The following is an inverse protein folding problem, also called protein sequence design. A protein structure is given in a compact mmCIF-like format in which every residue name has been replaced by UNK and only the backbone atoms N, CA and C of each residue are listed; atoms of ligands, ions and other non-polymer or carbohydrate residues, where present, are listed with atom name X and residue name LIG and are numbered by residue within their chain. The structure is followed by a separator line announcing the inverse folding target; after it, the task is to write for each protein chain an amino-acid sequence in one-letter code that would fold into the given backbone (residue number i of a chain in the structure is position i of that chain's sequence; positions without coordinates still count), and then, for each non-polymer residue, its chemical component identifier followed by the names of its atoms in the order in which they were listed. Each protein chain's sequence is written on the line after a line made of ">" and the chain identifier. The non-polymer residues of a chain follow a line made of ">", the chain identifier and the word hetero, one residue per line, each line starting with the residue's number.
data_IF_541353036128
#
_entry.id   IF_541353036128
#
_cell.length_a   1.000
_cell.length_b   1.000
_cell.length_c   1.000
_cell.angle_alpha   90.00
_cell.angle_beta   90.00
_cell.angle_gamma   90.00
#
_symmetry.space_group_name_H-M   'P 1'
#
loop_
_entity.id
_entity.type
_entity.pdbx_description
1 polymer ?
#
# COMPACT_ATOMS: atom_id res chain seq x y z
N UNK A 1 12.51 0.79 22.76
CA UNK A 1 12.85 1.78 21.13
C UNK A 1 11.67 2.45 21.10
N UNK A 2 11.59 4.10 20.47
CA UNK A 2 10.95 4.86 20.81
C UNK A 2 11.21 6.22 20.26
N UNK A 3 10.31 5.85 18.77
CA UNK A 3 10.89 6.55 17.71
C UNK A 3 9.96 8.02 17.53
N UNK A 4 10.06 9.33 17.39
CA UNK A 4 9.26 10.45 17.80
C UNK A 4 9.00 10.75 16.08
N UNK A 5 7.66 11.54 16.19
CA UNK A 5 6.66 12.24 15.36
C UNK A 5 7.03 12.90 13.47
N UNK A 6 8.38 12.80 13.35
CA UNK A 6 8.59 13.68 12.52
C UNK A 6 9.58 13.22 11.33
N UNK A 7 9.93 11.86 11.17
CA UNK A 7 10.52 11.03 10.27
C UNK A 7 10.11 9.51 10.21
N UNK A 8 9.19 8.95 11.09
CA UNK A 8 8.92 7.72 10.64
C UNK A 8 7.45 7.74 10.26
N UNK A 9 7.21 7.47 9.02
CA UNK A 9 5.34 7.25 8.44
C UNK A 9 4.65 6.25 8.92
N UNK A 10 3.64 6.55 9.05
CA UNK A 10 3.15 5.46 9.06
C UNK A 10 3.04 4.19 9.05
N UNK A 11 3.00 2.90 8.92
CA UNK A 11 3.21 1.39 8.52
C UNK A 11 5.17 1.07 8.24
N UNK A 12 5.99 1.86 9.37
CA UNK A 12 7.31 1.42 9.48
C UNK A 12 7.15 0.25 10.20
N UNK A 13 7.88 -0.57 10.21
CA UNK A 13 8.80 -1.51 11.63
C UNK A 13 9.75 -1.66 12.19
N UNK A 14 9.74 -1.76 13.46
CA UNK A 14 11.29 -2.25 14.45
C UNK A 14 11.67 -3.42 14.05
N UNK A 15 12.78 -4.10 13.33
CA UNK A 15 13.66 -5.29 13.91
C UNK A 15 14.50 -5.04 14.88
N UNK A 16 14.48 -5.27 16.06
CA UNK A 16 15.60 -5.23 16.74
C UNK A 16 16.63 -6.60 16.70
N UNK A 17 17.91 -6.03 16.27
CA UNK A 17 18.79 -6.75 15.60
C UNK A 17 19.86 -7.56 16.98
N UNK A 18 20.34 -6.65 18.16
CA UNK A 18 21.02 -6.87 19.27
C UNK A 18 20.41 -6.12 20.00
N UNK A 19 20.19 -6.20 21.13
CA UNK A 19 20.29 -6.14 22.67
C UNK A 19 21.46 -6.19 23.44
N UNK A 20 22.13 -5.14 24.32
CA UNK A 20 23.56 -5.68 24.95
C UNK A 20 22.91 -4.66 26.05
N UNK A 21 23.29 -5.38 27.33
CA UNK A 21 22.73 -4.96 28.78
C UNK A 21 23.83 -4.65 29.53
N UNK A 22 25.28 -3.76 30.16
CA UNK A 22 26.27 -3.19 30.72
C UNK A 22 27.14 -4.00 29.38
N UNK A 23 27.09 -4.16 28.30
CA UNK A 23 27.88 -4.17 27.07
C UNK A 23 28.13 -5.73 26.78
N UNK A 24 26.89 -6.73 27.68
CA UNK A 24 27.12 -7.80 27.01
C UNK A 24 25.73 -8.12 26.04
N UNK A 25 25.97 -9.29 25.28
CA UNK A 25 25.00 -9.26 24.33
C UNK A 25 23.98 -10.19 25.15
N UNK A 26 22.60 -9.94 25.21
CA UNK A 26 21.26 -10.62 25.30
C UNK A 26 20.65 -11.62 24.53
N UNK A 27 20.11 -12.70 24.75
CA UNK A 27 19.17 -13.07 24.01
C UNK A 27 17.83 -12.50 23.77
N UNK A 28 17.75 -12.44 22.67
CA UNK A 28 15.66 -11.38 22.49
C UNK A 28 15.19 -12.04 21.68
N UNK A 29 13.96 -12.61 21.89
CA UNK A 29 12.78 -13.36 20.72
C UNK A 29 12.55 -11.96 19.81
N UNK A 30 11.89 -12.29 19.33
CA UNK A 30 11.23 -12.19 17.93
C UNK A 30 9.72 -11.25 18.37
N UNK A 31 9.93 -9.88 18.66
CA UNK A 31 9.12 -8.66 19.15
C UNK A 31 8.48 -8.33 18.28
N UNK A 32 7.16 -7.40 18.07
CA UNK A 32 6.47 -6.60 17.73
C UNK A 32 6.63 -4.93 17.53
N UNK A 33 5.89 -4.31 16.45
CA UNK A 33 5.76 -3.15 16.06
C UNK A 33 4.19 -2.92 16.75
N UNK A 34 3.98 -1.86 17.25
CA UNK A 34 2.76 -0.91 17.70
C UNK A 34 2.98 0.22 17.70
N UNK A 35 1.58 1.22 17.46
CA UNK A 35 1.47 2.46 17.90
C UNK A 35 1.47 2.75 18.98
N UNK A 36 1.54 3.90 19.77
CA UNK A 36 1.19 4.67 20.68
C UNK A 36 1.00 5.70 20.69
N UNK A 37 -0.71 5.95 21.07
CA UNK A 37 -1.38 6.63 20.72
C UNK A 37 -1.05 7.25 19.36
N UNK A 38 -1.54 6.69 18.35
CA UNK A 38 -1.08 6.98 16.74
C UNK A 38 -0.21 7.52 16.59
N UNK A 39 0.89 8.06 17.18
CA UNK A 39 2.11 9.27 16.96
C UNK A 39 3.30 8.10 17.12
N UNK A 40 3.34 7.40 17.97
CA UNK A 40 5.10 6.77 17.96
C UNK A 40 4.63 5.79 17.92
N UNK A 41 6.36 5.42 16.87
CA UNK A 41 6.06 3.81 16.35
C UNK A 41 6.67 3.37 17.43
N UNK A 42 6.90 2.40 17.88
CA UNK A 42 7.37 1.50 19.53
C UNK A 42 7.30 0.05 18.77
N UNK A 43 8.84 -0.95 19.46
CA UNK A 43 8.90 -1.92 19.77
C UNK A 43 9.39 -2.18 21.00
N UNK A 44 8.52 -3.30 21.99
CA UNK A 44 8.65 -3.65 23.35
C UNK A 44 9.51 -4.45 23.65
N UNK A 45 10.52 -4.16 24.44
CA UNK A 45 11.62 -4.98 25.21
C UNK A 45 11.03 -6.30 26.02
N UNK A 46 10.81 -4.80 26.78
CA UNK A 46 10.21 -5.66 28.34
C UNK A 46 8.79 -4.67 28.86
N UNK A 47 7.71 -5.43 28.87
CA UNK A 47 6.71 -4.36 29.47
C UNK A 47 5.95 -5.60 30.29
N UNK A 48 5.92 -5.92 31.74
CA UNK A 48 5.08 -6.23 32.36
C UNK A 48 3.70 -5.89 32.83
N UNK A 49 3.25 -5.12 32.06
CA UNK A 49 2.37 -4.66 32.08
C UNK A 49 0.82 -5.30 30.42
N UNK A 50 1.87 -5.75 29.79
CA UNK A 50 1.34 -6.52 28.57
C UNK A 50 1.23 -8.02 28.36
N UNK A 51 0.09 -8.25 28.31
CA UNK A 51 0.09 -9.91 28.60
C UNK A 51 -0.39 -10.57 27.53
N UNK A 52 -1.00 -9.67 25.67
CA UNK A 52 -1.09 -9.91 25.00
C UNK A 52 -0.72 -8.85 23.69
N UNK A 53 -0.59 -9.46 22.58
CA UNK A 53 0.15 -8.33 21.10
C UNK A 53 -1.37 -7.67 21.42
N UNK A 54 -1.42 -6.36 21.06
CA UNK A 54 -2.14 -5.20 20.94
C UNK A 54 -2.68 -5.04 19.42
N UNK A 55 -3.68 -4.92 19.16
CA UNK A 55 -4.55 -4.97 17.50
C UNK A 55 -3.36 -4.79 16.74
N UNK A 56 -3.19 -3.59 16.74
CA UNK A 56 -2.32 -2.65 15.90
C UNK A 56 -0.51 -3.50 15.60
N UNK A 57 -0.26 -4.43 16.07
CA UNK A 57 0.71 -5.51 16.32
C UNK A 57 0.89 -5.46 14.90
N UNK A 58 2.00 -5.56 14.53
CA UNK A 58 2.72 -5.48 12.95
C UNK A 58 4.26 -6.13 13.19
N UNK A 59 5.26 -7.09 12.21
CA UNK A 59 5.97 -7.31 12.28
C UNK A 59 6.72 -6.94 11.22
N UNK A 60 8.38 -6.88 11.29
CA UNK A 60 8.84 -6.24 10.27
C UNK A 60 8.92 -7.52 9.44
N UNK A 61 8.42 -8.64 9.05
CA UNK A 61 8.51 -9.53 8.55
C UNK A 61 7.15 -10.22 7.86
N UNK A 62 5.55 -9.60 8.68
CA UNK A 62 4.63 -9.50 8.11
C UNK A 62 3.91 -10.70 9.03
N UNK A 63 4.52 -11.23 9.88
CA UNK A 63 3.95 -12.54 10.81
C UNK A 63 4.15 -12.47 12.30
N UNK A 64 3.16 -11.60 12.46
CA UNK A 64 3.01 -11.68 13.90
C UNK A 64 2.72 -12.98 15.42
N UNK A 65 2.12 -14.25 14.39
CA UNK A 65 1.78 -15.07 15.47
C UNK A 65 2.54 -16.04 15.91
N UNK A 66 4.10 -15.53 15.53
CA UNK A 66 5.70 -15.92 16.66
C UNK A 66 6.02 -14.73 17.44
N UNK A 67 5.86 -13.36 17.36
CA UNK A 67 5.64 -12.62 18.12
C UNK A 67 5.57 -12.78 19.43
N UNK A 68 6.28 -12.07 20.70
CA UNK A 68 6.34 -11.79 21.68
C UNK A 68 6.21 -10.55 22.21
N UNK A 69 5.44 -10.47 23.21
CA UNK A 69 4.92 -9.00 24.38
C UNK A 69 6.04 -8.70 25.11
N UNK A 70 6.84 -9.81 25.21
CA UNK A 70 8.30 -9.71 25.92
C UNK A 70 9.30 -10.45 25.26
N UNK A 71 10.32 -9.65 25.03
CA UNK A 71 11.32 -9.83 24.09
C UNK A 71 12.54 -10.79 24.95
N UNK A 72 12.97 -10.22 26.10
CA UNK A 72 13.91 -10.27 27.15
C UNK A 72 13.43 -10.81 28.41
N UNK A 73 14.28 -11.57 29.34
CA UNK A 73 13.51 -12.22 30.79
C UNK A 73 14.02 -10.63 31.02
N UNK A 74 13.29 -10.35 32.50
CA UNK A 74 13.38 -9.65 33.38
C UNK A 74 14.91 -9.80 34.01
N UNK A 75 15.07 -11.01 34.22
CA UNK A 75 16.31 -10.89 35.14
C UNK A 75 17.92 -10.32 34.24
N UNK A 76 17.44 -10.55 32.73
CA UNK A 76 18.43 -9.38 31.90
C UNK A 76 18.70 -8.11 32.58
N UNK A 77 17.86 -7.58 33.22
CA UNK A 77 17.71 -6.18 33.75
C UNK A 77 17.73 -6.01 34.92
N UNK A 78 18.71 -6.70 35.99
CA UNK A 78 18.41 -7.03 37.45
C UNK A 78 19.29 -5.61 38.17
N UNK A 79 20.28 -5.35 36.97
CA UNK A 79 21.41 -4.67 37.60
C UNK A 79 21.93 -3.55 36.19
N UNK A 80 21.20 -2.75 36.13
CA UNK A 80 21.43 -2.09 34.45
C UNK A 80 22.14 -0.89 34.40
N UNK A 81 23.55 -0.25 34.43
CA UNK A 81 23.86 0.80 33.95
C UNK A 81 23.69 1.18 32.27
N UNK A 82 24.13 0.65 31.39
CA UNK A 82 23.37 0.59 30.69
C UNK A 82 22.81 0.00 29.67
N UNK A 83 21.67 0.20 28.63
CA UNK A 83 21.38 -0.51 27.40
C UNK A 83 21.47 0.06 26.19
N UNK A 84 22.04 -0.45 25.24
CA UNK A 84 22.42 -0.43 23.92
C UNK A 84 21.21 -1.12 23.12
N UNK A 85 20.57 -0.61 22.17
CA UNK A 85 19.62 -1.66 21.18
C UNK A 85 20.22 -1.46 19.75
N UNK A 86 20.92 -2.06 19.06
CA UNK A 86 20.97 -2.25 17.14
C UNK A 86 19.52 -2.78 16.65
N UNK A 87 18.77 -2.00 16.21
CA UNK A 87 17.65 -2.23 15.14
C UNK A 87 18.12 -1.74 14.07
N UNK A 88 16.99 -2.33 12.87
CA UNK A 88 16.60 -1.96 11.87
C UNK A 88 15.01 -1.50 11.58
N UNK A 89 15.24 -0.31 11.00
CA UNK A 89 13.66 0.60 10.33
C UNK A 89 13.26 -0.39 9.13
N UNK A 90 12.14 -0.73 9.17
CA UNK A 90 11.62 -1.60 7.31
C UNK A 90 10.45 -0.63 7.27
N UNK A 91 10.47 0.05 6.46
CA UNK A 91 9.05 0.12 5.57
C UNK A 91 8.31 -0.69 5.43
N UNK A 92 7.05 -1.33 6.66
CA UNK A 92 6.24 -1.78 6.58
C UNK A 92 5.89 -2.55 5.08
N UNK A 93 6.18 -3.77 4.94
CA UNK A 93 5.58 -4.04 3.91
C UNK A 93 7.08 -5.33 2.94
N UNK A 94 7.71 -5.88 3.31
CA UNK A 94 8.39 -6.74 2.60
C UNK A 94 7.44 -8.46 2.95
N UNK A 95 7.28 -8.86 1.96
CA UNK A 95 6.64 -10.47 2.07
C UNK A 95 6.78 -11.35 0.78
N UNK A 96 6.79 -12.65 1.04
CA UNK A 96 7.28 -13.33 0.31
C UNK A 96 6.04 -14.18 -1.01
N UNK A 97 7.02 -13.60 -1.61
CA UNK A 97 6.03 -14.48 -3.07
C UNK A 97 6.68 -15.75 -3.61
N UNK A 98 6.02 -16.27 -4.38
CA UNK A 98 6.01 -18.08 -4.82
C UNK A 98 5.26 -18.70 -5.50
N UNK A 99 5.75 -19.62 -6.20
CA UNK A 99 4.76 -20.42 -7.01
C UNK A 99 3.91 -21.43 -5.71
N UNK A 100 2.92 -21.86 -5.84
CA UNK A 100 2.07 -23.10 -5.61
C UNK A 100 1.82 -23.62 -6.50
N UNK A 101 2.32 -25.14 -6.43
CA UNK A 101 1.94 -25.96 -7.26
C UNK A 101 1.73 -27.50 -6.92
N UNK A 102 1.22 -28.20 -7.52
CA UNK A 102 0.91 -29.61 -7.65
C UNK A 102 0.54 -30.21 -8.67
N UNK A 103 1.66 -31.28 -8.96
CA UNK A 103 1.49 -32.15 -10.17
C UNK A 103 0.37 -32.89 -10.42
N UNK A 104 0.05 -33.66 -11.40
CA UNK A 104 -1.26 -34.35 -11.62
C UNK A 104 -1.69 -35.37 -10.41
N UNK A 105 -0.67 -35.73 -9.98
CA UNK A 105 -0.80 -36.97 -9.50
C UNK A 105 -0.51 -36.86 -8.04
N UNK A 106 -0.28 -35.32 -7.73
CA UNK A 106 -0.17 -35.05 -6.11
C UNK A 106 1.16 -35.78 -5.34
N UNK A 107 2.12 -35.79 -5.99
CA UNK A 107 3.28 -36.27 -5.94
C UNK A 107 4.19 -35.32 -5.67
N UNK A 108 4.15 -34.49 -6.53
CA UNK A 108 5.21 -33.40 -6.36
C UNK A 108 4.39 -31.69 -6.23
N UNK A 109 4.58 -31.51 -5.06
CA UNK A 109 3.88 -30.27 -4.69
C UNK A 109 4.94 -29.77 -3.92
N UNK A 110 4.49 -27.93 -3.76
CA UNK A 110 5.08 -26.85 -3.18
C UNK A 110 4.33 -25.87 -3.13
N UNK A 111 3.57 -25.27 -1.35
CA UNK A 111 3.05 -24.36 -1.15
C UNK A 111 3.55 -23.45 -0.54
N UNK A 112 4.46 -23.14 -0.58
CA UNK A 112 5.35 -21.96 0.42
C UNK A 112 6.33 -21.98 1.19
N UNK A 113 6.28 -23.62 1.87
CA UNK A 113 6.85 -23.86 3.00
C UNK A 113 8.11 -24.89 2.51
N UNK A 114 9.05 -24.97 3.09
CA UNK A 114 10.51 -25.21 3.02
C UNK A 114 10.59 -27.46 2.95
N UNK A 115 9.35 -27.34 3.57
CA UNK A 115 9.75 -29.11 3.84
C UNK A 115 9.58 -30.07 2.29
N UNK A 116 9.50 -29.63 1.25
CA UNK A 116 9.68 -30.15 0.17
C UNK A 116 10.99 -30.45 -0.59
N UNK A 117 11.03 -31.40 -1.11
CA UNK A 117 12.19 -32.09 -2.03
C UNK A 117 12.11 -31.18 -2.93
N UNK A 118 11.41 -29.95 -3.59
CA UNK A 118 11.61 -28.90 -4.95
C UNK A 118 11.94 -28.30 -3.94
N UNK A 119 12.91 -27.73 -4.83
CA UNK A 119 14.12 -26.14 -4.56
C UNK A 119 13.59 -24.99 -5.11
N UNK A 120 12.76 -24.44 -4.24
CA UNK A 120 11.90 -23.19 -4.66
C UNK A 120 12.94 -21.95 -4.37
N UNK A 121 12.55 -21.02 -5.72
CA UNK A 121 13.80 -19.05 -5.37
C UNK A 121 12.14 -18.49 -5.19
N UNK A 122 12.26 -17.87 -3.89
CA UNK A 122 10.85 -17.01 -3.55
C UNK A 122 11.62 -15.83 -3.87
N UNK A 123 10.81 -14.69 -4.13
CA UNK A 123 11.39 -13.30 -4.00
C UNK A 123 10.70 -12.54 -2.88
N UNK A 124 11.69 -12.12 -2.52
CA UNK A 124 11.08 -10.78 -1.38
C UNK A 124 10.24 -9.56 -2.07
N UNK A 125 8.72 -9.24 -1.45
CA UNK A 125 8.13 -8.03 -2.01
C UNK A 125 8.13 -7.22 -1.56
N UNK A 126 8.52 -5.93 -1.51
CA UNK A 126 8.46 -4.63 -0.46
C UNK A 126 7.31 -3.54 -1.10
N UNK A 127 6.67 -3.95 -2.53
CA UNK A 127 5.63 -3.07 -2.45
C UNK A 127 5.81 -3.37 -4.92
N UNK A 128 5.67 -2.14 -5.05
CA UNK A 128 5.29 -1.77 -6.67
C UNK A 128 6.68 -2.01 -6.96
N UNK A 129 7.09 -3.60 -8.21
CA UNK A 129 7.91 -3.53 -9.16
C UNK A 129 7.89 -4.90 -9.46
N UNK A 130 9.53 -5.49 -10.50
CA UNK A 130 9.75 -6.30 -11.28
C UNK A 130 10.02 -7.99 -10.02
N UNK A 131 9.61 -8.83 -10.24
CA UNK A 131 9.96 -10.07 -9.29
C UNK A 131 10.08 -10.84 -10.22
N UNK A 132 11.11 -12.13 -9.44
CA UNK A 132 10.86 -13.21 -10.26
C UNK A 132 10.97 -14.66 -9.29
N UNK A 133 10.41 -15.88 -9.13
CA UNK A 133 10.14 -16.61 -8.19
C UNK A 133 10.02 -17.84 -9.49
N UNK A 134 10.44 -19.00 -8.79
CA UNK A 134 11.37 -20.22 -9.32
C UNK A 134 10.87 -21.60 -8.34
N UNK A 135 10.74 -22.72 -9.44
CA UNK A 135 10.59 -24.17 -8.52
C UNK A 135 11.51 -24.77 -9.28
N UNK A 136 12.40 -25.34 -8.74
CA UNK A 136 13.21 -26.91 -9.48
C UNK A 136 12.95 -28.00 -9.01
N UNK A 137 12.43 -28.77 -10.01
CA UNK A 137 12.19 -30.05 -9.71
C UNK A 137 13.28 -31.22 -9.42
N UNK A 138 14.53 -30.74 -9.98
CA UNK A 138 15.35 -31.99 -10.67
C UNK A 138 16.34 -32.84 -9.56
N UNK A 139 16.01 -31.98 -7.93
CA UNK A 139 16.48 -32.38 -6.77
C UNK A 139 15.05 -33.60 -6.50
N UNK A 140 14.19 -33.97 -6.96
CA UNK A 140 12.89 -34.70 -6.39
C UNK A 140 13.28 -36.29 -7.32
N UNK A 141 12.93 -37.17 -6.35
CA UNK A 141 12.84 -38.69 -6.56
C UNK A 141 12.73 -39.13 -8.49
N UNK A 142 11.59 -38.20 -8.81
CA UNK A 142 11.43 -38.38 -10.39
C UNK A 142 12.30 -37.50 -11.04
N UNK A 143 12.56 -36.57 -10.60
CA UNK A 143 14.03 -35.54 -11.54
C UNK A 143 13.09 -34.27 -12.11
N UNK A 144 11.66 -34.91 -12.39
CA UNK A 144 10.59 -33.52 -12.76
C UNK A 144 9.85 -34.28 -11.99
N UNK A 145 8.55 -32.73 -12.32
CA UNK A 145 6.49 -32.85 -12.08
C UNK A 145 6.46 -33.71 -13.74
N UNK A 146 5.01 -34.61 -13.29
CA UNK A 146 4.37 -34.97 -14.09
C UNK A 146 3.13 -34.51 -14.23
N UNK A 147 2.72 -33.47 -14.96
CA UNK A 147 1.56 -32.86 -15.38
C UNK A 147 1.54 -31.24 -14.52
N UNK A 148 0.70 -31.15 -14.75
CA UNK A 148 -0.05 -30.09 -13.43
C UNK A 148 -1.77 -30.42 -12.99
N UNK A 149 -1.98 -30.21 -12.09
CA UNK A 149 -3.36 -30.26 -11.23
C UNK A 149 -3.91 -28.65 -10.50
N UNK A 150 -2.53 -27.95 -10.02
CA UNK A 150 -2.38 -27.16 -9.98
C UNK A 150 -1.18 -25.88 -9.83
N UNK A 151 -1.35 -24.40 -10.05
CA UNK A 151 -0.47 -23.92 -10.26
C UNK A 151 -0.31 -22.39 -9.96
N UNK A 152 -0.46 -21.69 -9.37
CA UNK A 152 -0.66 -20.11 -9.04
C UNK A 152 0.71 -19.51 -8.45
N UNK A 153 0.63 -18.45 -8.72
CA UNK A 153 1.77 -17.06 -7.81
C UNK A 153 1.01 -16.76 -6.87
N UNK A 154 1.78 -16.88 -5.68
CA UNK A 154 0.89 -16.22 -4.44
C UNK A 154 1.86 -14.97 -3.92
N UNK A 155 1.68 -14.24 -3.33
CA UNK A 155 2.02 -12.96 -2.32
C UNK A 155 1.08 -13.58 -0.96
N UNK A 156 1.97 -13.93 0.13
CA UNK A 156 1.64 -14.54 1.36
C UNK A 156 0.62 -13.88 2.07
N UNK A 157 1.45 -12.37 2.21
CA UNK A 157 0.10 -11.45 3.06
C UNK A 157 0.45 -10.27 2.26
N UNK A 158 -0.10 -10.43 0.64
CA UNK A 158 -0.12 -9.37 0.04
C UNK A 158 -1.70 -8.74 0.42
N UNK A 159 -2.72 -9.33 0.34
CA UNK A 159 -3.72 -8.04 0.64
C UNK A 159 -3.56 -7.25 2.17
N UNK A 160 -2.84 -7.74 3.13
CA UNK A 160 -2.57 -6.92 4.12
C UNK A 160 -1.76 -6.01 3.64
N UNK A 161 -0.45 -6.71 3.37
CA UNK A 161 0.77 -5.58 3.01
C UNK A 161 0.59 -4.90 1.90
N UNK A 162 -0.27 -5.26 0.75
CA UNK A 162 -0.02 -4.39 -0.84
C UNK A 162 -1.53 -5.00 -0.85
N UNK A 163 -2.66 -4.16 -0.21
CA UNK A 163 -3.75 -4.30 -0.42
C UNK A 163 -4.46 -3.59 -1.78
N UNK A 164 -5.00 -4.45 -2.66
CA UNK A 164 -5.72 -3.93 -4.42
C UNK A 164 -4.71 -4.02 -4.73
N UNK A 165 -2.95 -4.71 -4.83
CA UNK A 165 -2.46 -4.26 -5.88
C UNK A 165 -2.32 -5.88 -6.55
N UNK A 166 -2.20 -5.70 -8.10
CA UNK A 166 -2.62 -6.24 -9.18
C UNK A 166 -1.39 -7.23 -9.65
N UNK A 167 -0.97 -8.40 -9.74
CA UNK A 167 0.05 -9.05 -10.32
C UNK A 167 -0.22 -9.09 -12.02
N UNK A 168 0.94 -8.30 -12.74
CA UNK A 168 0.96 -8.35 -14.00
C UNK A 168 2.19 -9.46 -14.42
N UNK A 169 1.68 -10.69 -15.33
CA UNK A 169 3.03 -11.38 -16.00
C UNK A 169 3.85 -10.75 -17.06
N UNK A 170 4.67 -11.23 -16.74
CA UNK A 170 5.52 -10.96 -17.62
C UNK A 170 6.17 -11.72 -18.71
N UNK A 171 6.71 -13.12 -18.24
CA UNK A 171 7.08 -13.95 -18.66
C UNK A 171 6.93 -15.28 -17.70
N UNK A 172 6.73 -16.59 -18.02
CA UNK A 172 6.90 -17.96 -17.64
C UNK A 172 7.15 -18.42 -18.39
N UNK A 173 8.11 -19.16 -17.88
CA UNK A 173 9.20 -20.51 -18.19
C UNK A 173 8.71 -21.77 -17.98
N UNK A 174 9.18 -22.47 -19.05
CA UNK A 174 8.86 -24.15 -18.21
C UNK A 174 10.00 -24.79 -19.04
N UNK A 175 10.84 -25.68 -18.03
CA UNK A 175 12.45 -25.74 -18.37
C UNK A 175 13.65 -24.80 -19.20
N UNK A 176 13.23 -23.45 -19.06
CA UNK A 176 13.80 -22.39 -19.38
C UNK A 176 13.55 -21.91 -20.58
N UNK A 177 12.22 -22.30 -21.54
CA UNK A 177 11.73 -22.11 -22.56
C UNK A 177 10.41 -21.20 -22.14
N UNK A 178 10.40 -20.05 -22.87
CA UNK A 178 9.21 -19.08 -22.16
C UNK A 178 7.54 -19.94 -23.14
N UNK A 179 6.96 -20.12 -22.49
CA UNK A 179 5.41 -20.38 -22.87
C UNK A 179 4.76 -19.59 -23.34
N UNK A 180 3.73 -19.49 -24.18
CA UNK A 180 2.36 -18.55 -24.54
C UNK A 180 1.85 -18.85 -23.38
N UNK A 181 0.86 -17.36 -22.98
CA UNK A 181 -0.05 -17.23 -21.71
C UNK A 181 -1.30 -16.31 -22.71
N UNK A 182 -1.93 -16.31 -21.60
CA UNK A 182 -3.43 -15.66 -21.90
C UNK A 182 -3.44 -14.54 -20.66
N UNK A 183 -4.26 -13.05 -20.89
CA UNK A 183 -4.43 -12.09 -19.50
C UNK A 183 -4.74 -13.33 -18.41
N UNK A 184 -4.53 -13.00 -17.28
CA UNK A 184 -4.74 -13.36 -15.87
C UNK A 184 -5.53 -12.40 -14.97
N UNK A 185 -5.77 -12.68 -13.79
CA UNK A 185 -6.79 -11.95 -12.96
C UNK A 185 -5.85 -12.08 -11.71
N UNK A 186 -6.11 -11.27 -10.95
CA UNK A 186 -5.48 -11.22 -9.66
C UNK A 186 -6.76 -11.05 -8.97
N UNK A 187 -6.96 -12.47 -7.50
CA UNK A 187 -7.78 -12.28 -6.50
C UNK A 187 -6.91 -12.33 -5.39
N UNK A 188 -7.94 -12.58 -4.21
CA UNK A 188 -7.69 -12.75 -2.55
C UNK A 188 -7.96 -14.15 -2.35
N UNK A 189 -6.74 -15.21 -1.65
CA UNK A 189 -7.63 -15.90 -0.50
C UNK A 189 -7.68 -15.97 0.50
N UNK A 190 -9.10 -16.29 0.77
CA UNK A 190 -9.02 -16.10 2.26
C UNK A 190 -8.86 -14.49 2.69
N UNK A 191 -8.90 -13.18 1.88
CA UNK A 191 -8.67 -11.64 2.39
C UNK A 191 -7.41 -11.65 3.27
N UNK A 192 -6.30 -12.66 2.34
CA UNK A 192 -5.13 -12.78 3.24
C UNK A 192 -3.38 -12.81 2.01
N UNK A 193 -3.91 -13.72 1.20
CA UNK A 193 -3.19 -13.90 0.24
C UNK A 193 -3.62 -13.22 -0.96
N UNK A 194 -2.37 -12.39 -2.01
CA UNK A 194 -2.93 -11.71 -3.17
C UNK A 194 -2.12 -13.42 -4.00
N UNK A 195 -3.23 -13.64 -4.73
CA UNK A 195 -3.26 -15.01 -5.54
C UNK A 195 -3.61 -14.60 -7.19
N UNK A 196 -2.45 -14.93 -8.42
CA UNK A 196 -2.73 -15.24 -9.05
C UNK A 196 -2.95 -16.97 -9.91
N UNK A 197 -3.87 -17.66 -10.68
CA UNK A 197 -4.04 -18.90 -10.87
C UNK A 197 -3.43 -18.92 -12.33
N UNK A 198 -2.89 -19.63 -12.51
CA UNK A 198 -1.81 -19.74 -13.43
C UNK A 198 -2.48 -21.40 -14.38
N UNK A 199 -2.61 -22.03 -13.35
CA UNK A 199 -3.24 -23.03 -13.84
C UNK A 199 -4.11 -23.78 -12.78
N UNK A 200 -5.46 -23.91 -12.86
CA UNK A 200 -6.60 -24.24 -12.18
C UNK A 200 -7.47 -25.66 -12.25
N UNK A 201 -7.20 -26.77 -12.41
CA UNK A 201 -8.42 -28.07 -13.16
C UNK A 201 -9.58 -28.03 -12.15
N UNK A 202 -10.05 -26.75 -11.65
CA UNK A 202 -11.25 -27.07 -10.42
C UNK A 202 -11.69 -25.96 -10.87
N UNK A 203 -11.39 -24.73 -11.22
CA UNK A 203 -11.76 -23.19 -11.84
C UNK A 203 -12.51 -23.19 -13.57
N UNK A 204 -13.90 -23.28 -13.43
CA UNK A 204 -13.54 -22.83 -15.20
C UNK A 204 -14.29 -21.54 -15.55
N UNK A 205 -14.43 -20.34 -14.15
CA UNK A 205 -15.05 -19.67 -14.41
C UNK A 205 -14.28 -18.60 -13.72
N UNK A 206 -13.91 -17.15 -13.82
CA UNK A 206 -13.40 -16.34 -13.29
C UNK A 206 -14.06 -15.78 -12.42
N UNK A 207 -14.26 -15.82 -11.19
CA UNK A 207 -14.69 -15.71 -10.09
C UNK A 207 -15.77 -14.36 -9.84
N UNK A 208 -16.61 -14.06 -9.39
CA UNK A 208 -17.39 -12.58 -9.62
C UNK A 208 -17.06 -11.94 -8.06
N UNK A 209 -16.24 -12.24 -7.36
CA UNK A 209 -15.88 -11.79 -5.84
C UNK A 209 -15.26 -10.41 -6.28
N UNK A 210 -15.42 -9.39 -5.06
CA UNK A 210 -14.72 -7.76 -5.13
C UNK A 210 -13.44 -7.86 -5.38
N UNK A 211 -12.41 -9.10 -4.92
CA UNK A 211 -10.93 -9.24 -5.07
C UNK A 211 -10.92 -9.32 -5.87
N UNK A 212 -11.26 -9.68 -7.29
CA UNK A 212 -11.06 -9.63 -8.78
C UNK A 212 -10.44 -8.57 -9.41
N UNK A 213 -9.41 -8.65 -9.45
CA UNK A 213 -8.98 -7.28 -10.40
C UNK A 213 -7.96 -7.85 -11.35
N UNK A 214 -7.73 -6.98 -12.45
CA UNK A 214 -6.41 -6.98 -13.55
C UNK A 214 -5.98 -5.79 -13.43
N UNK A 215 -4.67 -6.13 -13.65
CA UNK A 215 -3.50 -4.84 -13.53
C UNK A 215 -3.62 -3.60 -14.45
N UNK A 216 -4.18 -3.50 -15.66
CA UNK A 216 -4.99 -2.65 -16.54
C UNK A 216 -6.50 -2.23 -15.93
N UNK A 217 -7.15 -2.46 -14.70
CA UNK A 217 -8.43 -2.22 -14.08
C UNK A 217 -9.36 -3.16 -15.35
N UNK A 218 -9.10 -3.69 -16.27
CA UNK A 218 -10.43 -4.24 -17.44
C UNK A 218 -9.92 -5.69 -17.03
N UNK A 219 -11.49 -6.20 -16.83
CA UNK A 219 -11.45 -8.06 -16.76
C UNK A 219 -12.01 -8.28 -18.06
N UNK A 220 -11.83 -7.77 -19.12
CA UNK A 220 -12.03 -7.92 -20.37
C UNK A 220 -11.00 -9.28 -20.96
N UNK A 221 -11.28 -9.99 -21.41
CA UNK A 221 -10.33 -11.49 -21.95
C UNK A 221 -9.37 -11.59 -20.78
N UNK A 222 -9.58 -11.70 -19.72
CA UNK A 222 -9.10 -12.54 -18.12
C UNK A 222 -9.49 -14.11 -18.33
N UNK A 223 -8.48 -14.58 -18.03
CA UNK A 223 -8.90 -16.19 -18.18
C UNK A 223 -8.85 -17.12 -16.57
N UNK A 224 -9.51 -17.88 -16.31
CA UNK A 224 -9.18 -18.48 -14.88
C UNK A 224 -8.19 -19.60 -15.61
N UNK A 225 -7.42 -20.28 -16.39
CA UNK A 225 -6.57 -20.74 -16.82
C UNK A 225 -6.03 -20.12 -18.08
N UNK A 226 -5.29 -19.48 -18.07
CA UNK A 226 -3.79 -18.66 -18.17
C UNK A 226 -2.58 -19.30 -19.50
N UNK A 227 -2.19 -20.73 -18.63
CA UNK A 227 -1.65 -21.58 -19.87
C UNK A 227 -1.90 -22.88 -19.80
N UNK A 228 -1.75 -23.38 -21.48
CA UNK A 228 -2.40 -24.94 -21.48
C UNK A 228 -1.47 -25.62 -21.08
N UNK A 229 -2.44 -26.42 -20.34
CA UNK A 229 -2.19 -27.91 -19.54
C UNK A 229 -0.80 -28.96 -20.04
N UNK A 230 -0.75 -28.58 -21.30
CA UNK A 230 -0.18 -29.69 -22.13
C UNK A 230 1.03 -29.08 -21.78
N UNK A 231 1.58 -27.85 -21.74
CA UNK A 231 3.26 -27.40 -21.25
C UNK A 231 3.28 -27.38 -20.07
N UNK A 232 2.97 -28.69 -19.05
CA UNK A 232 3.18 -28.93 -18.08
C UNK A 232 3.85 -30.56 -18.14
N UNK A 233 3.73 -30.98 -18.95
CA UNK A 233 3.75 -32.78 -19.16
C UNK A 233 4.95 -33.20 -18.83
N UNK A 234 6.01 -32.52 -18.53
CA UNK A 234 7.25 -32.71 -17.86
C UNK A 234 8.19 -31.64 -17.16
N UNK A 235 7.96 -31.44 -16.30
CA UNK A 235 8.42 -29.70 -15.79
C UNK A 235 9.61 -29.95 -14.73
N UNK A 236 10.93 -30.10 -15.42
CA UNK A 236 12.05 -29.77 -14.09
C UNK A 236 12.57 -28.81 -13.55
N UNK A 237 11.87 -27.41 -14.20
CA UNK A 237 12.04 -26.12 -13.82
C UNK A 237 11.28 -25.45 -14.48
N UNK A 238 10.70 -24.57 -13.42
CA UNK A 238 9.61 -23.22 -13.28
C UNK A 238 9.55 -22.12 -12.84
N UNK A 239 9.57 -21.19 -13.76
CA UNK A 239 9.79 -19.84 -13.72
C UNK A 239 8.64 -19.00 -13.74
N UNK A 240 8.21 -17.83 -13.24
CA UNK A 240 7.47 -16.61 -13.28
C UNK A 240 8.20 -15.15 -13.16
N UNK A 241 8.33 -14.68 -13.98
CA UNK A 241 8.61 -13.36 -13.71
C UNK A 241 7.00 -12.30 -14.01
N UNK A 242 7.24 -11.40 -12.89
CA UNK A 242 5.94 -10.45 -13.21
C UNK A 242 6.35 -9.03 -12.42
N UNK A 243 4.99 -8.56 -13.03
CA UNK A 243 5.35 -7.03 -11.71
C UNK A 243 4.28 -7.08 -10.69
N UNK A 244 4.52 -6.91 -9.70
CA UNK A 244 3.59 -6.13 -8.59
C UNK A 244 2.92 -4.75 -8.87
N UNK A 245 1.67 -4.00 -9.72
CA UNK A 245 0.94 -2.77 -9.98
C UNK A 245 0.33 -2.87 -9.13
N UNK A 246 0.97 -1.32 -8.96
CA UNK A 246 0.04 -0.78 -7.52
C UNK A 246 -1.22 -0.34 -7.79
N UNK A 247 -2.59 -0.38 -7.16
CA UNK A 247 -3.39 0.72 -6.97
C UNK A 247 -3.22 1.89 -7.78
N UNK A 248 -3.77 2.37 -8.81
CA UNK A 248 -3.68 3.98 -9.39
C UNK A 248 -5.36 4.64 -9.23
N UNK A 249 -5.17 5.87 -8.95
CA UNK A 249 -6.25 6.83 -8.96
C UNK A 249 -5.72 8.11 -9.34
N UNK A 250 -6.50 9.17 -9.67
CA UNK A 250 -5.85 10.41 -10.16
C UNK A 250 -6.32 11.48 -9.31
N UNK A 251 -5.51 12.10 -8.93
CA UNK A 251 -5.46 13.58 -7.80
C UNK A 251 -5.94 15.25 -9.16
N UNK A 252 -6.42 15.31 -8.84
CA UNK A 252 -6.72 16.91 -9.15
C UNK A 252 -7.20 17.81 -8.69
N UNK A 253 -7.30 18.92 -9.01
CA UNK A 253 -7.40 20.24 -8.44
C UNK A 253 -9.25 21.00 -8.99
N UNK A 254 -10.37 20.68 -7.57
CA UNK A 254 -11.48 21.03 -7.95
C UNK A 254 -11.68 22.18 -7.47
N UNK A 255 -12.02 23.10 -8.56
CA UNK A 255 -12.20 24.75 -8.75
C UNK A 255 -13.40 25.05 -9.52
N UNK A 256 -14.11 26.49 -8.70
CA UNK A 256 -15.03 27.27 -9.21
C UNK A 256 -14.25 28.87 -8.89
N UNK A 257 -13.98 29.63 -10.43
CA UNK A 257 -13.63 30.68 -9.61
C UNK A 257 -14.91 31.68 -9.30
N UNK A 258 -14.38 32.73 -8.96
CA UNK A 258 -15.57 33.53 -7.85
C UNK A 258 -16.73 33.85 -8.67
N UNK A 259 -16.36 34.11 -10.13
CA UNK A 259 -17.12 34.54 -11.13
C UNK A 259 -17.94 33.41 -11.56
N UNK A 260 -17.77 32.32 -11.51
CA UNK A 260 -17.84 31.21 -12.41
C UNK A 260 -17.88 30.68 -13.33
N UNK A 261 -17.20 32.01 -14.07
CA UNK A 261 -16.59 31.81 -15.34
C UNK A 261 -15.30 30.66 -15.89
N UNK A 262 -15.14 30.29 -14.72
CA UNK A 262 -14.05 29.60 -15.04
C UNK A 262 -13.87 28.00 -13.91
N UNK A 263 -13.82 26.83 -14.19
CA UNK A 263 -14.31 25.69 -12.99
C UNK A 263 -13.84 24.55 -13.85
N UNK A 264 -13.31 23.31 -12.71
CA UNK A 264 -13.52 22.30 -13.29
C UNK A 264 -12.96 21.05 -12.64
N UNK A 265 -14.04 20.03 -12.43
CA UNK A 265 -14.88 19.19 -11.30
C UNK A 265 -14.51 17.85 -11.51
N UNK A 266 -13.60 17.08 -12.68
CA UNK A 266 -13.20 16.51 -12.93
C UNK A 266 -11.56 16.13 -13.17
N UNK A 267 -10.71 15.23 -13.14
CA UNK A 267 -9.26 14.65 -13.63
C UNK A 267 -9.62 15.18 -15.14
N UNK A 268 -8.62 16.17 -15.37
CA UNK A 268 -8.32 16.38 -16.83
C UNK A 268 -9.10 17.64 -17.76
N UNK A 269 -10.02 18.08 -16.71
CA UNK A 269 -10.83 19.04 -17.31
C UNK A 269 -10.18 20.76 -16.96
N UNK A 270 -10.30 21.54 -17.67
CA UNK A 270 -9.95 22.87 -17.68
C UNK A 270 -8.32 22.68 -18.28
N UNK A 271 -7.18 21.64 -17.64
CA UNK A 271 -6.44 21.67 -18.54
C UNK A 271 -5.51 20.49 -18.26
N UNK A 272 -4.73 19.65 -19.26
CA UNK A 272 -3.95 18.25 -19.07
C UNK A 272 -3.25 18.08 -17.76
N UNK A 273 -2.47 19.26 -17.10
CA UNK A 273 -1.98 19.33 -15.87
C UNK A 273 -2.50 19.49 -14.83
N UNK A 274 -3.95 19.46 -14.75
CA UNK A 274 -4.91 19.26 -13.34
C UNK A 274 -5.45 17.77 -13.28
N UNK A 275 -4.43 17.05 -13.41
CA UNK A 275 -4.54 15.38 -13.33
C UNK A 275 -2.98 14.84 -12.86
N UNK A 276 -2.84 14.01 -11.61
CA UNK A 276 -1.44 13.47 -11.30
C UNK A 276 -1.79 12.11 -11.04
N UNK A 277 -1.50 10.91 -11.48
CA UNK A 277 -1.39 9.86 -11.10
C UNK A 277 -1.01 9.31 -9.78
N UNK A 278 -2.03 8.76 -8.84
CA UNK A 278 -1.83 8.73 -7.26
C UNK A 278 -1.29 6.93 -7.61
N UNK A 279 -0.67 6.40 -6.66
CA UNK A 279 -0.20 4.91 -6.56
C UNK A 279 -0.49 4.78 -5.23
N UNK A 280 -0.19 5.31 -4.27
CA UNK A 280 -0.44 5.25 -3.16
C UNK A 280 0.21 6.24 -2.01
N UNK A 281 0.97 5.88 -0.89
CA UNK A 281 1.03 6.59 0.10
C UNK A 281 2.54 8.03 -0.76
N UNK A 282 2.67 9.20 -1.05
CA UNK A 282 3.80 9.48 -1.13
C UNK A 282 3.22 10.98 -1.21
N UNK A 283 4.07 11.73 -1.34
CA UNK A 283 4.13 13.53 -2.18
C UNK A 283 3.56 13.72 -3.51
N UNK A 284 2.59 14.51 -3.93
CA UNK A 284 1.87 14.43 -5.59
C UNK A 284 2.17 16.25 -5.21
N UNK A 285 2.18 16.99 -6.35
CA UNK A 285 1.73 18.07 -6.82
C UNK A 285 0.77 18.37 -8.25
N UNK A 286 -0.33 19.17 -7.83
CA UNK A 286 -1.22 20.01 -8.91
C UNK A 286 -0.79 21.13 -9.46
N UNK A 287 -0.85 21.24 -10.61
CA UNK A 287 -0.07 22.91 -11.47
C UNK A 287 -1.36 23.09 -12.04
N UNK A 288 -2.13 24.13 -12.04
CA UNK A 288 -2.64 24.66 -13.19
C UNK A 288 -1.88 26.08 -13.87
N UNK A 289 -2.06 26.56 -14.43
CA UNK A 289 -1.96 27.54 -15.52
C UNK A 289 -3.31 28.39 -16.28
N UNK A 290 -3.43 29.49 -15.24
CA UNK A 290 -4.78 30.21 -15.96
C UNK A 290 -4.26 31.36 -17.17
N UNK A 291 -2.88 31.12 -17.60
CA UNK A 291 -2.67 32.57 -18.52
C UNK A 291 -3.85 32.10 -19.60
N UNK A 292 -4.23 30.92 -19.92
CA UNK A 292 -4.76 30.87 -21.29
C UNK A 292 -6.78 31.60 -20.77
N UNK A 293 -7.15 32.00 -19.62
CA UNK A 293 -8.44 32.30 -19.76
C UNK A 293 -8.37 33.65 -20.02
N UNK A 294 -9.63 33.96 -20.38
CA UNK A 294 -10.08 35.85 -20.65
C UNK A 294 -9.35 36.13 -19.59
N UNK A 295 -8.45 37.01 -19.77
CA UNK A 295 -7.95 38.23 -18.60
C UNK A 295 -6.68 37.97 -18.00
N UNK A 296 -5.91 36.74 -18.51
CA UNK A 296 -5.02 36.18 -18.44
C UNK A 296 -4.60 35.46 -16.92
N UNK A 297 -5.71 35.73 -15.92
CA UNK A 297 -5.70 34.97 -14.63
C UNK A 297 -7.26 34.82 -14.04
N UNK A 298 -7.45 34.34 -13.04
CA UNK A 298 -8.80 34.08 -12.40
C UNK A 298 -8.74 35.53 -10.97
N UNK A 299 -10.30 36.25 -11.14
CA UNK A 299 -9.94 37.04 -10.33
C UNK A 299 -9.98 36.60 -8.95
N UNK A 300 -10.34 35.52 -8.35
CA UNK A 300 -10.53 34.77 -7.19
C UNK A 300 -11.30 33.34 -7.07
N UNK A 301 -11.25 32.50 -5.89
CA UNK A 301 -12.05 31.68 -6.06
C UNK A 301 -13.23 31.61 -5.16
N UNK A 302 -14.63 30.59 -5.64
CA UNK A 302 -15.85 30.50 -5.18
C UNK A 302 -15.30 28.64 -4.40
N UNK A 303 -14.71 28.03 -4.84
CA UNK A 303 -14.64 26.70 -3.97
C UNK A 303 -12.63 26.07 -5.06
N UNK A 304 -12.15 25.92 -4.16
CA UNK A 304 -11.09 24.70 -4.43
C UNK A 304 -10.83 23.93 -3.73
N UNK A 305 -10.43 22.64 -3.99
CA UNK A 305 -10.22 21.61 -3.15
C UNK A 305 -8.85 20.80 -3.79
N UNK A 306 -8.20 19.98 -3.07
CA UNK A 306 -7.90 18.91 -4.02
C UNK A 306 -8.75 17.57 -4.05
N UNK A 307 -8.87 16.84 -5.12
CA UNK A 307 -10.06 15.66 -4.82
C UNK A 307 -9.21 14.27 -5.49
N UNK A 308 -9.27 13.64 -4.89
CA UNK A 308 -8.59 11.83 -5.40
C UNK A 308 -10.00 11.25 -6.16
N UNK A 309 -9.85 10.87 -7.52
CA UNK A 309 -11.36 10.70 -8.02
C UNK A 309 -11.94 9.44 -7.48
N UNK A 310 -11.79 8.41 -6.92
CA UNK A 310 -12.38 7.31 -6.66
C UNK A 310 -11.60 6.63 -5.18
N UNK A 311 -10.83 7.82 -4.89
CA UNK A 311 -10.23 7.70 -3.67
C UNK A 311 -10.90 6.71 -2.13
N UNK A 312 -11.69 6.99 -1.83
CA UNK A 312 -12.81 5.88 -1.02
C UNK A 312 -12.80 4.51 -1.68
N UNK A 313 -12.92 4.36 -2.83
CA UNK A 313 -13.00 2.76 -3.00
C UNK A 313 -11.46 2.23 -3.38
N UNK A 314 -10.53 3.12 -3.97
CA UNK A 314 -9.02 2.55 -4.45
C UNK A 314 -8.57 2.86 -3.50
N UNK A 315 -7.93 3.74 -2.23
CA UNK A 315 -7.56 4.20 -1.23
C UNK A 315 -8.34 4.08 0.01
N UNK A 316 -9.30 3.32 0.53
CA UNK A 316 -9.99 3.40 1.81
C UNK A 316 -9.17 3.42 3.11
N UNK A 317 -9.59 4.71 3.50
CA UNK A 317 -8.92 5.24 4.91
C UNK A 317 -7.63 6.32 4.75
N UNK A 318 -6.90 6.28 3.42
CA UNK A 318 -6.00 7.35 3.42
C UNK A 318 -6.80 8.97 3.24
N UNK A 319 -5.53 9.72 3.80
CA UNK A 319 -5.81 11.20 4.20
C UNK A 319 -4.93 12.23 3.32
N UNK A 320 -5.52 13.11 2.47
CA UNK A 320 -4.78 13.88 1.78
C UNK A 320 -4.67 15.21 3.01
N UNK A 321 -3.17 15.80 2.96
CA UNK A 321 -2.27 16.27 3.49
C UNK A 321 -2.20 17.57 3.00
N UNK A 322 -2.17 18.95 2.71
CA UNK A 322 -1.71 19.67 1.91
C UNK A 322 -0.58 20.77 2.71
N UNK A 323 0.81 20.29 2.12
CA UNK A 323 1.88 21.40 2.67
C UNK A 323 2.53 21.98 1.82
N UNK A 324 1.79 22.43 0.61
CA UNK A 324 2.35 23.40 0.10
C UNK A 324 1.19 24.22 -1.06
N UNK A 325 1.25 25.28 -0.87
CA UNK A 325 0.69 25.90 -2.00
C UNK A 325 1.14 27.31 -2.37
N UNK A 326 1.72 27.40 -3.65
CA UNK A 326 2.47 28.94 -4.16
C UNK A 326 1.02 28.85 -5.19
N UNK A 327 1.25 30.33 -5.07
CA UNK A 327 0.32 31.28 -6.11
C UNK A 327 1.35 32.05 -6.61
N UNK A 328 1.16 32.17 -8.25
CA UNK A 328 2.27 32.70 -9.05
C UNK A 328 3.69 32.82 -8.65
N UNK A 329 3.81 31.78 -7.81
CA UNK A 329 5.22 31.05 -7.88
C UNK A 329 5.37 31.24 -6.07
N UNK A 330 4.98 31.80 -5.85
CA UNK A 330 4.95 32.59 -4.08
C UNK A 330 4.03 31.33 -3.18
N UNK A 331 4.59 30.75 -1.94
CA UNK A 331 4.13 30.00 -1.07
C UNK A 331 3.58 31.12 -0.66
N UNK A 332 1.73 30.71 -0.10
CA UNK A 332 1.03 31.19 0.87
C UNK A 332 1.39 30.28 2.43
N UNK A 333 0.43 30.83 3.32
CA UNK A 333 0.43 30.82 4.85
C UNK A 333 -0.83 29.72 4.51
N UNK A 334 -1.26 28.67 5.21
CA UNK A 334 -1.64 27.66 5.26
C UNK A 334 -2.62 27.59 6.94
N UNK A 335 -3.62 27.11 6.90
CA UNK A 335 -4.39 26.17 8.25
C UNK A 335 -4.14 24.85 8.02
N UNK A 336 -4.47 24.64 9.22
CA UNK A 336 -4.59 22.82 9.16
C UNK A 336 -5.72 22.45 8.40
N UNK A 337 -5.68 21.02 7.42
CA UNK A 337 -6.42 20.89 6.25
C UNK A 337 -7.55 19.85 7.56
N UNK A 338 -8.35 19.24 6.90
CA UNK A 338 -8.75 17.80 6.80
C UNK A 338 -9.46 16.99 5.63
N UNK A 339 -9.55 16.26 5.67
CA UNK A 339 -10.09 15.00 4.40
C UNK A 339 -11.69 14.60 4.50
N UNK A 340 -12.69 14.50 3.79
CA UNK A 340 -13.19 13.93 3.86
C UNK A 340 -14.18 13.81 2.68
N UNK A 341 -15.08 12.76 2.11
CA UNK A 341 -15.68 12.12 0.87
C UNK A 341 -16.52 12.95 0.39
N UNK A 342 -16.83 13.01 -0.72
CA UNK A 342 -17.45 13.93 -1.60
C UNK A 342 -18.19 12.30 -2.67
N UNK A 343 -19.39 12.16 -1.81
CA UNK A 343 -20.75 11.44 -1.84
C UNK A 343 -20.05 9.86 -1.73
N UNK A 344 -19.61 9.43 -1.11
CA UNK A 344 -18.59 8.00 -0.82
C UNK A 344 -18.04 7.87 -1.51
N UNK A 345 -17.30 8.76 -2.78
CA UNK A 345 -16.14 8.00 -3.94
C UNK A 345 -14.67 9.05 -3.42
N UNK A 346 -15.20 10.43 -3.91
CA UNK A 346 -14.45 11.33 -3.70
C UNK A 346 -13.04 11.71 -2.90
N UNK A 347 -12.28 11.24 -2.55
CA UNK A 347 -11.79 11.83 -1.23
C UNK A 347 -10.98 13.21 -1.46
N UNK A 348 -11.51 13.69 -0.76
CA UNK A 348 -11.60 15.64 -1.04
C UNK A 348 -10.36 16.00 0.58
N UNK A 349 -9.95 17.07 -0.08
CA UNK A 349 -9.89 18.18 1.18
C UNK A 349 -10.02 19.62 0.67
N UNK A 350 -10.20 20.54 1.25
CA UNK A 350 -10.87 22.04 0.61
C UNK A 350 -9.88 22.82 1.01
N UNK A 351 -9.37 23.37 0.09
CA UNK A 351 -8.66 24.45 0.39
C UNK A 351 -9.37 26.09 0.72
N UNK A 352 -10.43 26.10 -0.29
CA UNK A 352 -11.05 27.27 -0.09
C UNK A 352 -12.86 26.55 -0.42
N UNK A 353 -13.64 27.10 0.85
CA UNK A 353 -14.94 27.07 0.23
C UNK A 353 -15.69 27.70 0.83
N UNK A 354 -16.57 28.75 0.40
CA UNK A 354 -16.94 29.90 0.45
C UNK A 354 -18.09 29.74 1.36
N UNK A 355 -19.23 28.91 0.86
CA UNK A 355 -20.39 27.98 1.78
C UNK A 355 -20.42 27.17 2.78
N UNK A 356 -18.69 26.75 2.99
CA UNK A 356 -18.57 26.09 4.26
C UNK A 356 -17.74 26.83 5.44
N UNK A 357 -18.31 26.80 6.45
CA UNK A 357 -17.82 27.96 7.80
C UNK A 357 -17.52 26.77 8.95
N UNK A 358 -18.15 25.88 9.05
CA UNK A 358 -17.80 24.90 9.87
C UNK A 358 -17.30 23.17 9.28
N UNK A 359 -16.36 22.91 10.23
CA UNK A 359 -16.26 21.56 9.92
C UNK A 359 -17.02 20.59 9.94
N UNK A 360 -17.09 19.39 8.92
CA UNK A 360 -18.27 18.50 8.73
C UNK A 360 -17.59 17.26 9.57
N UNK A 361 -19.19 16.54 10.08
CA UNK A 361 -19.22 15.86 10.71
C UNK A 361 -17.83 14.49 10.62
N UNK A 362 -18.11 14.42 9.35
CA UNK A 362 -17.36 13.09 8.80
C UNK A 362 -15.48 13.64 8.38
N UNK A 363 -15.34 14.78 9.07
CA UNK A 363 -13.60 15.56 8.78
C UNK A 363 -13.07 14.15 9.59
N UNK A 364 -12.13 14.07 9.09
CA UNK A 364 -10.45 13.28 9.43
C UNK A 364 -9.38 13.63 9.09
N UNK A 365 -8.54 12.92 10.07
CA UNK A 365 -7.45 13.96 10.22
C UNK A 365 -6.37 12.74 10.32
N UNK A 366 -5.21 12.94 9.23
CA UNK A 366 -4.00 11.72 9.49
C UNK A 366 -3.70 11.38 10.81
N UNK A 367 -3.76 12.51 12.03
CA UNK A 367 -3.15 12.04 13.12
C UNK A 367 -4.48 11.72 14.09
N UNK A 368 -5.59 12.38 13.48
CA UNK A 368 -6.38 11.68 14.67
C UNK A 368 -6.96 13.33 15.47
N UNK A 369 -6.29 14.12 15.24
CA UNK A 369 -6.37 15.32 16.21
C UNK A 369 -7.41 16.67 15.41
N UNK A 370 -8.23 16.73 15.71
CA UNK A 370 -9.12 17.89 14.75
C UNK A 370 -9.04 19.14 16.05
N UNK A 371 -7.90 19.63 16.26
CA UNK A 371 -7.84 20.53 16.83
C UNK A 371 -6.76 21.60 15.90
N UNK A 372 -7.27 22.59 16.26
CA UNK A 372 -6.80 23.77 14.89
C UNK A 372 -7.12 23.70 13.49
N UNK A 373 -8.03 22.68 13.03
CA UNK A 373 -8.49 21.84 11.99
C UNK A 373 -9.33 23.09 11.30
N UNK A 374 -8.97 23.73 10.00
CA UNK A 374 -9.89 25.23 9.72
C UNK A 374 -10.49 24.34 8.25
N UNK A 375 -12.12 25.10 8.00
CA UNK A 375 -12.86 24.88 7.19
C UNK A 375 -12.25 25.44 5.67
N UNK A 376 -11.28 26.24 5.86
CA UNK A 376 -10.77 27.04 4.87
C UNK A 376 -8.98 27.34 5.30
N UNK A 377 -8.38 26.07 4.42
CA UNK A 377 -7.04 26.61 4.96
C UNK A 377 -6.14 27.47 4.46
N UNK A 378 -6.88 28.24 3.22
CA UNK A 378 -6.44 29.60 2.43
C UNK A 378 -6.91 30.68 2.90
N UNK A 379 -6.43 32.05 2.57
CA UNK A 379 -7.15 33.14 2.77
C UNK A 379 -7.98 33.72 1.22
N UNK A 380 -9.34 34.35 1.30
CA UNK A 380 -9.28 34.84 -0.12
C UNK A 380 -8.33 35.83 -0.86
N UNK A 381 -7.56 37.03 0.10
CA UNK A 381 -6.69 37.81 -0.56
C UNK A 381 -5.13 36.97 -1.27
N UNK A 382 -4.92 36.04 -0.22
CA UNK A 382 -4.01 35.12 -1.14
C UNK A 382 -4.55 34.00 -1.85
N UNK A 383 -5.81 33.91 -2.68
CA UNK A 383 -6.46 33.47 -3.46
C UNK A 383 -6.85 33.77 -4.44
N UNK A 384 -6.41 35.15 -4.60
CA UNK A 384 -7.04 36.33 -5.59
C UNK A 384 -5.41 36.54 -7.02
N UNK A 385 -6.18 36.79 -8.21
CA UNK A 385 -5.59 37.27 -9.44
C UNK A 385 -4.18 36.48 -10.04
N UNK A 386 -4.90 35.02 -9.60
CA UNK A 386 -3.84 33.60 -9.53
C UNK A 386 -4.19 33.76 -11.26
N UNK A 387 -2.52 33.40 -11.55
CA UNK A 387 -2.21 33.13 -12.70
C UNK A 387 -1.78 31.86 -13.04
N UNK A 388 -1.01 31.51 -11.75
CA UNK A 388 -0.52 30.17 -11.74
C UNK A 388 -0.87 29.80 -10.40
N UNK A 389 -1.22 28.23 -9.95
CA UNK A 389 -1.13 27.55 -8.79
C UNK A 389 -0.48 26.49 -8.90
N UNK A 390 0.22 25.84 -7.73
CA UNK A 390 1.15 24.44 -7.50
C UNK A 390 0.37 24.07 -6.17
N UNK A 391 -0.22 23.05 -5.86
CA UNK A 391 -0.40 22.22 -4.72
C UNK A 391 0.02 21.46 -4.24
N UNK A 392 0.95 20.81 -3.21
CA UNK A 392 1.62 19.89 -2.95
C UNK A 392 0.81 19.38 -1.90
N UNK A 393 0.98 17.72 -1.97
CA UNK A 393 0.38 17.91 -0.64
C UNK A 393 0.55 16.02 -0.58
N UNK A 394 0.09 15.72 0.58
CA UNK A 394 1.14 14.05 1.10
C UNK A 394 -0.29 13.51 0.77
N UNK A 395 -0.15 12.42 0.39
CA UNK A 395 -1.14 11.56 0.74
C UNK A 395 -0.65 10.27 1.46
N UNK A 396 -1.56 10.09 2.50
CA UNK A 396 -1.31 9.25 3.82
C UNK A 396 -2.14 8.09 4.23
N UNK A 397 -1.56 6.71 4.62
CA UNK A 397 -2.56 6.26 5.31
C UNK A 397 -2.07 6.60 6.52
N UNK A 398 -3.88 7.12 7.13
CA UNK A 398 -4.01 7.48 8.73
C UNK A 398 -4.19 5.90 9.20
N UNK A 399 -4.55 5.96 10.22
CA UNK A 399 -5.08 5.06 11.24
C UNK A 399 -6.32 5.15 11.76
N UNK A 400 -7.50 4.09 11.10
CA UNK A 400 -8.72 4.56 11.23
C UNK A 400 -9.16 4.55 12.71
N UNK A 401 -9.78 5.62 13.26
CA UNK A 401 -10.07 6.00 14.79
C UNK A 401 -10.88 4.83 15.03
N UNK A 402 -10.74 4.12 16.10
CA UNK A 402 -11.18 3.07 16.85
C UNK A 402 -12.27 3.64 17.51
N UNK A 403 -12.83 2.42 16.64
CA UNK A 403 -14.82 2.50 17.15
C UNK A 403 -14.55 1.75 18.51
N UNK A 404 -14.78 2.97 19.41
CA UNK A 404 -15.16 2.07 21.12
C UNK A 404 -17.21 1.70 20.51
N UNK A 405 -16.83 0.49 20.84
CA UNK A 405 -18.18 -0.10 20.86
C UNK A 405 -18.53 -0.52 22.51
#
# INVERSE_FOLDING_TARGET
>A
VKYIKDKVKAGWTIRVDEIRVNGQPIEAKKGYTSSDDGIITRSNIYNEWVSELPADARSWDGVTEDANWITVDKAAFERVENVEVDFTLFRYGADMAYIMFADSSWTSQYWGTDDSAVKATNATVTGAGDYTVGLDFTATEAGAASGVAFTALGIKHGEKLFPGMSIKLNDIRINGESVAFTKGYTSSDDGVETRMNIMNEWVAEVPTDASVRSYDKDLTGVSPIIVDKAAFESVKTYEIDFTLVPKTDTAFLMFADSNWATSAWNPGEFAEGNAVTVDGPGTYTLSLDFSGVEGGEIPGVAFMAVGIANGEATFPGYFIDITEIKVNGEAIELGKDFTTSDDGIVTRSNIWNEWVTDIPAEARVADGDLEGVTAKIATAEALSGIKTIDVTFDYIYGVPPVVET
#
